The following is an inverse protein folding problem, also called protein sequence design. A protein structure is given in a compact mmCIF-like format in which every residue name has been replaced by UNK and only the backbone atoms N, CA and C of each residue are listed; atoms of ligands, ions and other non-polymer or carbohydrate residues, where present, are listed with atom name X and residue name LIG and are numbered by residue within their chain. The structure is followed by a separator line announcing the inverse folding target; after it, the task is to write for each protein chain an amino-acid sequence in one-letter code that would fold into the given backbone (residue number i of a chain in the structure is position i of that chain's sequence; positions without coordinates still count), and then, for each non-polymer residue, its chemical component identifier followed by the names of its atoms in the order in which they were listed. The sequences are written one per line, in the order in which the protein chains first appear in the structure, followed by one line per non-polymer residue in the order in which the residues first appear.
data_IF_455892546076
#
_entry.id   IF_455892546076
#
_cell.length_a   1.000
_cell.length_b   1.000
_cell.length_c   1.000
_cell.angle_alpha   90.00
_cell.angle_beta   90.00
_cell.angle_gamma   90.00
#
_symmetry.space_group_name_H-M   'P 1'
#
loop_
_entity.id
_entity.type
_entity.pdbx_description
1 polymer ?
#
# COMPACT_ATOMS: atom_id res chain seq x y z
N UNK A 1 58.16 -26.07 -1.97
CA UNK A 1 56.78 -26.32 -1.76
C UNK A 1 55.35 -25.40 -0.99
N UNK A 2 56.29 -24.54 -0.27
CA UNK A 2 55.71 -23.27 0.48
C UNK A 2 54.73 -22.67 0.02
N UNK A 3 54.83 -22.05 -1.45
CA UNK A 3 54.64 -20.99 -2.04
C UNK A 3 52.91 -21.46 -2.64
N UNK A 4 52.84 -22.37 -2.83
CA UNK A 4 51.53 -23.22 -4.18
C UNK A 4 50.37 -22.77 -2.66
N UNK A 5 51.11 -23.24 -1.18
CA UNK A 5 50.02 -23.38 -0.35
C UNK A 5 49.51 -21.96 0.28
N UNK A 6 50.63 -20.77 0.13
CA UNK A 6 50.21 -19.90 0.55
C UNK A 6 49.04 -18.93 -0.46
N UNK A 7 49.42 -19.69 -1.63
CA UNK A 7 48.53 -19.04 -2.83
C UNK A 7 47.43 -19.57 -2.98
N UNK A 8 46.95 -20.75 -2.54
CA UNK A 8 45.77 -21.19 -2.58
C UNK A 8 45.05 -20.21 -1.07
N UNK A 9 45.16 -20.37 0.01
CA UNK A 9 44.83 -19.38 1.14
C UNK A 9 44.45 -18.47 0.80
N UNK A 10 45.17 -17.28 0.04
CA UNK A 10 45.54 -16.33 -0.69
C UNK A 10 43.87 -15.91 -1.04
N UNK A 11 43.92 -17.32 -2.52
CA UNK A 11 42.91 -17.16 -3.34
C UNK A 11 41.35 -17.57 -2.27
N UNK A 12 41.52 -18.48 -1.40
CA UNK A 12 40.26 -18.73 -0.78
C UNK A 12 39.59 -16.83 0.20
N UNK A 13 40.43 -16.94 1.16
CA UNK A 13 40.39 -14.70 1.11
C UNK A 13 39.83 -13.95 0.15
N UNK A 14 39.98 -14.10 -0.68
CA UNK A 14 39.78 -13.19 -1.65
C UNK A 14 38.38 -14.07 -2.91
N UNK A 15 38.23 -15.19 -2.79
CA UNK A 15 36.57 -15.18 -2.60
C UNK A 15 35.54 -15.40 -1.60
N UNK A 16 36.30 -15.06 -0.42
CA UNK A 16 35.40 -15.28 1.02
C UNK A 16 35.14 -13.16 0.79
N UNK A 17 35.72 -12.52 0.74
CA UNK A 17 35.84 -11.13 0.48
C UNK A 17 35.00 -11.19 -0.15
N UNK A 18 35.08 -11.51 -1.81
CA UNK A 18 33.93 -10.99 -2.77
C UNK A 18 32.77 -11.53 -2.55
N UNK A 19 33.01 -12.78 -2.04
CA UNK A 19 31.10 -13.05 -1.27
C UNK A 19 30.18 -12.33 -0.39
N UNK A 20 31.30 -12.03 0.58
CA UNK A 20 30.99 -11.03 1.80
C UNK A 20 30.48 -9.59 1.17
N UNK A 21 31.25 -8.99 0.61
CA UNK A 21 30.70 -7.92 -0.49
C UNK A 21 29.30 -7.87 -0.90
N UNK A 22 29.11 -9.02 -2.27
CA UNK A 22 28.35 -9.16 -2.76
C UNK A 22 27.24 -9.29 -1.48
N UNK A 23 27.49 -10.28 -0.44
CA UNK A 23 25.87 -10.42 0.39
C UNK A 23 25.50 -8.90 0.72
N UNK A 24 26.78 -7.59 1.00
CA UNK A 24 26.22 -6.76 1.86
C UNK A 24 25.61 -5.67 0.89
N UNK A 25 26.01 -5.74 -0.83
CA UNK A 25 25.38 -5.10 -1.98
C UNK A 25 24.29 -5.64 -1.99
N UNK A 26 23.92 -7.39 -2.16
CA UNK A 26 22.44 -7.67 -2.28
C UNK A 26 21.62 -6.95 -0.97
N UNK A 27 22.03 -6.98 0.33
CA UNK A 27 21.54 -6.45 1.63
C UNK A 27 20.57 -4.90 1.51
N UNK A 28 22.23 -3.78 0.90
CA UNK A 28 22.03 -2.56 0.65
C UNK A 28 20.44 -2.13 -0.41
N UNK A 29 21.07 -3.03 -1.71
CA UNK A 29 19.91 -2.94 -2.48
C UNK A 29 18.85 -2.75 -2.32
N UNK A 30 18.01 -4.31 -1.62
CA UNK A 30 17.15 -4.43 -0.86
C UNK A 30 16.33 -3.70 -0.17
N UNK A 31 17.50 -3.29 0.76
CA UNK A 31 17.05 -1.80 1.49
C UNK A 31 16.55 -0.81 1.08
N UNK A 32 17.36 -0.32 0.44
CA UNK A 32 17.01 1.11 -1.18
C UNK A 32 16.03 0.86 -1.40
N UNK A 33 15.42 -0.24 -2.09
CA UNK A 33 14.20 -1.28 -2.63
C UNK A 33 13.44 -0.54 -2.16
N UNK A 34 13.46 -1.07 -0.78
CA UNK A 34 12.25 -1.08 -0.12
C UNK A 34 11.43 0.11 0.65
N UNK A 35 12.56 0.94 0.76
CA UNK A 35 12.78 2.21 1.25
C UNK A 35 11.88 3.04 0.30
N UNK A 36 12.40 3.08 -0.89
CA UNK A 36 11.69 3.79 -2.13
C UNK A 36 10.37 3.34 -2.21
N UNK A 37 9.94 2.19 -2.20
CA UNK A 37 8.82 2.22 -2.40
C UNK A 37 7.86 2.13 -1.12
N UNK A 38 8.39 2.27 -0.31
CA UNK A 38 7.27 3.05 0.75
C UNK A 38 7.12 4.06 0.84
N UNK A 39 7.97 4.55 0.33
CA UNK A 39 8.05 6.23 0.24
C UNK A 39 6.86 6.90 -0.83
N UNK A 40 6.75 6.05 -1.70
CA UNK A 40 5.89 6.39 -3.16
C UNK A 40 4.40 5.79 -2.70
N UNK A 41 4.04 4.17 -1.94
CA UNK A 41 3.06 4.49 -1.22
C UNK A 41 2.84 5.39 -0.45
N UNK A 42 3.33 6.11 0.23
CA UNK A 42 3.19 7.22 1.43
C UNK A 42 2.52 8.51 0.70
N UNK A 43 3.88 8.90 -0.42
CA UNK A 43 3.07 10.41 -1.26
C UNK A 43 1.96 9.89 -2.03
N UNK A 44 1.33 8.90 -2.43
CA UNK A 44 0.07 8.45 -3.50
C UNK A 44 -0.78 8.81 -1.71
N UNK A 45 -0.68 7.50 -0.92
CA UNK A 45 -1.48 7.94 0.48
C UNK A 45 -2.01 9.36 0.42
N UNK A 46 -0.87 9.99 0.78
CA UNK A 46 -0.90 11.82 1.16
C UNK A 46 -1.73 12.38 -0.01
N UNK A 47 -2.05 12.29 -1.10
CA UNK A 47 -2.42 12.75 -2.62
C UNK A 47 -3.88 12.56 -2.22
N UNK A 48 -3.99 11.16 -2.21
CA UNK A 48 -5.73 10.68 -1.77
C UNK A 48 -5.92 11.02 -0.74
N UNK A 49 -5.18 10.96 0.39
CA UNK A 49 -5.82 11.98 1.14
C UNK A 49 -6.32 13.35 1.31
N UNK A 50 -5.45 13.81 0.70
CA UNK A 50 -5.31 15.10 0.48
C UNK A 50 -6.59 15.37 0.06
N UNK A 51 -6.70 15.06 -1.76
CA UNK A 51 -8.33 15.01 -2.35
C UNK A 51 -9.74 14.59 -1.25
N UNK A 52 -9.42 13.88 -0.24
CA UNK A 52 -10.26 13.45 0.99
C UNK A 52 -10.80 14.62 1.24
N UNK A 53 -9.69 16.13 1.71
CA UNK A 53 -10.00 16.74 2.50
C UNK A 53 -11.12 17.99 2.06
N UNK A 54 -10.99 17.65 0.74
CA UNK A 54 -12.03 18.93 -0.32
C UNK A 54 -13.32 18.41 -0.56
N UNK A 55 -13.56 16.63 -0.41
CA UNK A 55 -14.52 16.04 -1.07
C UNK A 55 -15.53 15.31 0.26
N UNK A 56 -14.88 15.40 1.60
CA UNK A 56 -15.83 15.00 2.51
C UNK A 56 -15.59 15.85 3.67
N UNK A 57 -16.86 16.21 4.52
CA UNK A 57 -16.74 16.39 5.99
C UNK A 57 -15.67 15.87 7.03
N UNK A 58 -15.35 16.78 7.91
CA UNK A 58 -14.37 16.41 9.06
C UNK A 58 -14.97 14.77 9.38
N UNK A 59 -16.17 14.45 9.77
CA UNK A 59 -16.97 13.53 10.57
C UNK A 59 -16.98 12.40 9.47
N UNK A 60 -17.63 12.30 8.30
CA UNK A 60 -17.05 11.52 7.04
C UNK A 60 -15.55 10.82 7.02
N UNK A 61 -14.92 11.94 7.02
CA UNK A 61 -13.01 11.66 7.19
C UNK A 61 -12.74 10.58 8.15
N UNK A 62 -13.36 10.95 9.34
CA UNK A 62 -13.27 10.19 10.95
C UNK A 62 -13.85 8.90 10.42
N UNK A 63 -14.73 8.38 10.20
CA UNK A 63 -15.65 7.52 10.15
C UNK A 63 -14.91 6.24 8.79
N UNK A 64 -14.24 6.93 7.90
CA UNK A 64 -13.15 6.26 7.14
C UNK A 64 -11.98 5.91 7.62
N UNK A 65 -11.06 6.96 8.50
CA UNK A 65 -10.59 6.48 9.01
C UNK A 65 -10.22 5.49 10.47
N UNK A 66 -11.61 5.49 10.88
CA UNK A 66 -11.87 4.22 12.10
C UNK A 66 -11.87 3.03 10.95
N UNK A 67 -12.59 3.13 9.98
CA UNK A 67 -13.34 1.76 8.88
C UNK A 67 -11.81 1.53 8.78
N UNK A 68 -10.39 2.54 7.68
CA UNK A 68 -9.15 1.74 8.20
C UNK A 68 -8.51 1.25 8.76
N UNK A 69 -8.59 1.45 10.28
CA UNK A 69 -8.20 0.54 11.50
C UNK A 69 -8.62 -0.82 11.14
N UNK A 70 -9.63 -0.96 11.18
CA UNK A 70 -10.63 -2.37 11.83
C UNK A 70 -10.18 -2.81 9.84
N UNK A 71 -10.03 -2.15 8.49
CA UNK A 71 -10.36 -2.91 7.06
C UNK A 71 -9.43 -2.29 6.42
N UNK A 72 -8.36 -2.24 6.57
CA UNK A 72 -7.87 -1.15 5.54
C UNK A 72 -8.41 -1.25 3.47
N UNK A 73 -7.92 -2.71 3.26
CA UNK A 73 -8.62 -2.88 1.91
C UNK A 73 -9.91 -2.23 1.59
N UNK A 74 -11.21 -2.36 3.03
CA UNK A 74 -12.09 -1.86 2.31
C UNK A 74 -12.17 -0.26 2.23
N UNK A 75 -11.57 0.41 3.20
CA UNK A 75 -11.58 1.56 2.85
C UNK A 75 -10.64 2.29 2.25
N UNK A 76 -9.31 1.74 1.23
CA UNK A 76 -8.93 1.64 0.27
C UNK A 76 -9.70 1.91 -1.24
N UNK A 77 -10.65 0.95 -1.62
CA UNK A 77 -11.82 0.29 -2.33
C UNK A 77 -13.11 1.41 -2.17
N UNK A 78 -12.97 2.15 -0.93
CA UNK A 78 -14.20 2.76 -0.75
C UNK A 78 -13.59 4.41 -0.95
N UNK A 79 -12.28 4.40 -0.95
CA UNK A 79 -11.76 5.69 -1.16
C UNK A 79 -11.46 6.06 -2.67
N UNK A 80 -11.45 4.71 -3.63
CA UNK A 80 -11.36 4.77 -4.85
C UNK A 80 -12.71 5.32 -5.46
N UNK A 81 -13.40 4.66 -4.89
CA UNK A 81 -14.96 4.72 -5.40
C UNK A 81 -15.61 6.49 -5.25
N UNK A 82 -15.26 7.16 -4.05
CA UNK A 82 -15.71 7.84 -3.73
C UNK A 82 -14.55 8.96 -5.16
N UNK A 83 -13.68 8.93 -5.35
CA UNK A 83 -12.56 9.81 -5.97
C UNK A 83 -13.78 9.91 -8.00
N UNK A 84 -13.81 8.16 -7.93
CA UNK A 84 -14.64 8.34 -9.10
C UNK A 84 -16.07 9.07 -9.43
N UNK A 85 -16.54 8.96 -8.01
CA UNK A 85 -17.74 9.22 -8.12
C UNK A 85 -17.76 11.18 -7.98
N UNK A 86 -16.59 11.69 -7.51
CA UNK A 86 -16.69 12.90 -7.93
C UNK A 86 -15.94 13.27 -8.99
N UNK A 87 -15.22 12.29 -9.82
CA UNK A 87 -15.01 12.57 -11.30
C UNK A 87 -16.37 12.71 -12.17
N UNK A 88 -16.64 12.04 -11.86
CA UNK A 88 -18.31 11.88 -12.15
C UNK A 88 -18.90 12.88 -12.08
N UNK A 89 -19.53 13.94 -11.37
CA UNK A 89 -19.99 14.72 -10.81
C UNK A 89 -20.92 14.55 -10.37
N UNK A 90 -20.98 12.89 -9.60
CA UNK A 90 -22.61 12.59 -9.46
C UNK A 90 -22.81 12.91 -7.58
N UNK A 91 -22.07 13.28 -7.06
CA UNK A 91 -22.26 14.14 -5.93
C UNK A 91 -21.61 15.65 -6.03
N UNK A 92 -22.43 16.56 -4.84
CA UNK A 92 -21.59 17.91 -5.00
C UNK A 92 -20.69 18.05 -3.45
N UNK A 93 -19.66 18.06 -3.97
CA UNK A 93 -18.82 17.97 -2.41
C UNK A 93 -19.17 19.31 -1.45
N UNK A 94 -18.53 19.63 -0.26
CA UNK A 94 -18.56 18.15 0.16
C UNK A 94 -19.65 17.25 1.00
N UNK A 95 -19.28 15.88 0.93
CA UNK A 95 -19.86 14.36 0.95
C UNK A 95 -20.38 14.55 2.74
N UNK A 96 -21.34 14.30 3.39
CA UNK A 96 -21.26 14.10 4.46
C UNK A 96 -21.51 12.89 4.93
N UNK A 97 -21.58 13.03 6.60
CA UNK A 97 -21.23 11.05 6.95
C UNK A 97 -22.93 10.51 6.70
N UNK A 98 -23.63 11.33 6.41
CA UNK A 98 -24.95 10.05 6.29
C UNK A 98 -25.18 10.04 4.93
N UNK A 99 -24.33 10.51 3.93
CA UNK A 99 -24.42 10.43 2.25
C UNK A 99 -23.09 8.90 2.61
N UNK A 100 -22.64 9.33 3.55
CA UNK A 100 -21.11 8.10 3.60
C UNK A 100 -21.57 6.86 3.57
N UNK A 101 -22.35 7.00 5.09
CA UNK A 101 -23.24 5.86 5.28
C UNK A 101 -24.39 4.87 4.77
N UNK A 102 -24.70 5.39 3.73
CA UNK A 102 -25.68 5.19 2.87
C UNK A 102 -25.09 4.06 1.67
N UNK A 103 -23.51 5.12 1.14
CA UNK A 103 -22.84 4.22 0.27
C UNK A 103 -22.14 3.30 0.90
N UNK A 104 -21.63 2.93 2.44
CA UNK A 104 -20.86 1.90 2.98
C UNK A 104 -22.40 0.42 2.91
N UNK A 105 -23.50 1.28 3.33
CA UNK A 105 -24.63 0.63 3.06
C UNK A 105 -24.96 -0.28 1.73
N UNK A 106 -24.86 0.21 0.45
CA UNK A 106 -25.09 -0.39 -0.83
C UNK A 106 -23.97 -0.98 -0.80
N UNK A 107 -22.41 -0.45 -0.55
CA UNK A 107 -21.25 -1.74 -0.74
C UNK A 107 -21.16 -2.78 0.12
N UNK A 108 -21.69 -2.71 1.08
CA UNK A 108 -22.20 -4.11 1.99
C UNK A 108 -23.22 -5.27 1.04
N UNK A 109 -24.14 -4.76 0.60
CA UNK A 109 -25.31 -5.26 0.82
C UNK A 109 -24.86 -5.95 -1.13
N UNK A 110 -24.21 -5.54 -1.93
CA UNK A 110 -23.46 -5.79 -2.91
C UNK A 110 -22.98 -7.53 -2.41
N UNK A 111 -22.21 -7.28 -1.62
CA UNK A 111 -21.73 -8.32 -1.37
C UNK A 111 -22.54 -9.87 -0.53
N UNK A 112 -23.45 -9.36 -0.29
CA UNK A 112 -24.06 -10.64 0.10
C UNK A 112 -24.99 -11.35 -0.57
N UNK A 113 -25.26 -10.67 -2.15
CA UNK A 113 -25.63 -11.12 -3.26
C UNK A 113 -25.21 -12.39 -4.05
N UNK A 114 -24.33 -13.04 -3.70
CA UNK A 114 -23.68 -14.03 -3.81
C UNK A 114 -24.68 -15.41 -4.09
N UNK A 115 -25.32 -15.37 -5.57
CA UNK A 115 -26.02 -16.31 -5.90
C UNK A 115 -25.61 -17.84 -6.00
N UNK A 116 -25.78 -18.28 -5.31
CA UNK A 116 -25.97 -19.88 -4.71
C UNK A 116 -26.46 -20.22 -6.09
N UNK A 117 -26.40 -20.63 -6.98
CA UNK A 117 -26.92 -21.46 -8.11
C UNK A 117 -26.60 -22.64 -7.28
N UNK A 118 -27.49 -23.40 -6.75
CA UNK A 118 -27.59 -25.33 -6.78
C UNK A 118 -28.03 -25.93 -7.59
N UNK A 119 -27.17 -26.51 -8.55
CA UNK A 119 -27.53 -27.56 -9.71
C UNK A 119 -28.43 -28.74 -9.05
#
# INVERSE_FOLDING_TARGET
MSTSQDDELNMIREQRRAALQQQFEAQASQQADAEVKAQQAQVEAAQVDGAMRTLLTNDARARIATLALATPARAASIKQSILQLHQQGKFTAPMSDEQLKQLLASHSKSRRSASIRRI
#
